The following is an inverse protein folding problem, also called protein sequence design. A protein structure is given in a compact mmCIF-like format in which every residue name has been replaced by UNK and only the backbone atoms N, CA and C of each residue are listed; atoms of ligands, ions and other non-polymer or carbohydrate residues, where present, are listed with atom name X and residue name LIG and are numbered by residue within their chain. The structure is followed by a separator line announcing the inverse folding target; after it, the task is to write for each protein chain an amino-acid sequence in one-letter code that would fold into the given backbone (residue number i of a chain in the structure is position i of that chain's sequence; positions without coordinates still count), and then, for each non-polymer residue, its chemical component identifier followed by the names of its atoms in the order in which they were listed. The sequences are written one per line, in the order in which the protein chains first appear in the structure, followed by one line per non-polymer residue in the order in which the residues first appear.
data_IF_732390335681
#
_entry.id   IF_732390335681
#
_cell.length_a   1.000
_cell.length_b   1.000
_cell.length_c   1.000
_cell.angle_alpha   90.00
_cell.angle_beta   90.00
_cell.angle_gamma   90.00
#
_symmetry.space_group_name_H-M   'P 1'
#
loop_
_entity.id
_entity.type
_entity.pdbx_description
1 polymer ?
#
# COMPACT_ATOMS: atom_id res chain seq x y z
N UNK A 1 -14.14 -9.62 -8.06
CA UNK A 1 -12.97 -10.51 -8.10
C UNK A 1 -11.70 -9.42 -7.39
N UNK A 2 -10.98 -10.28 -7.07
CA UNK A 2 -9.64 -9.54 -6.04
C UNK A 2 -9.04 -8.67 -6.77
N UNK A 3 -8.77 -8.89 -7.99
CA UNK A 3 -7.70 -8.53 -9.16
C UNK A 3 -8.62 -6.91 -9.50
N UNK A 4 -9.76 -6.77 -8.99
CA UNK A 4 -10.29 -5.51 -9.06
C UNK A 4 -10.09 -4.52 -7.95
N UNK A 5 -10.97 -5.12 -7.37
CA UNK A 5 -10.97 -4.59 -5.86
C UNK A 5 -10.04 -4.30 -5.03
N UNK A 6 -8.79 -5.34 -5.08
CA UNK A 6 -7.57 -5.27 -4.57
C UNK A 6 -6.58 -4.15 -5.37
N UNK A 7 -6.35 -3.88 -6.56
CA UNK A 7 -6.42 -2.78 -7.04
C UNK A 7 -6.93 -1.52 -6.98
N UNK A 8 -8.48 -1.16 -6.42
CA UNK A 8 -8.61 -0.25 -6.66
C UNK A 8 -8.82 0.47 -4.68
N UNK A 9 -8.66 -0.63 -4.23
CA UNK A 9 -7.93 -0.02 -2.41
C UNK A 9 -6.55 -0.23 -2.72
N UNK A 10 -5.70 -1.06 -3.38
CA UNK A 10 -3.97 0.12 -3.58
C UNK A 10 -4.13 1.63 -4.28
N UNK A 11 -5.08 1.63 -5.06
CA UNK A 11 -4.94 3.01 -5.56
C UNK A 11 -5.54 4.02 -4.62
N UNK A 12 -6.93 3.96 -3.46
CA UNK A 12 -6.92 4.41 -2.65
C UNK A 12 -6.08 4.27 -1.30
N UNK A 13 -5.51 3.86 -0.95
CA UNK A 13 -4.00 3.57 -0.24
C UNK A 13 -3.21 4.67 -1.03
N UNK A 14 -2.35 4.42 -1.91
CA UNK A 14 -1.46 5.31 -2.26
C UNK A 14 -1.99 6.40 -2.64
N UNK A 15 -3.17 6.67 -3.14
CA UNK A 15 -3.69 8.42 -3.15
C UNK A 15 -3.64 8.90 -1.76
N UNK A 16 -3.76 8.34 -0.42
CA UNK A 16 -4.20 8.69 1.02
C UNK A 16 -2.42 8.97 1.53
N UNK A 17 -1.60 8.22 0.72
CA UNK A 17 -0.29 8.01 0.98
C UNK A 17 0.39 9.67 0.75
N UNK A 18 0.19 9.66 -0.69
CA UNK A 18 0.37 10.84 -1.22
C UNK A 18 -0.22 11.93 -0.52
N UNK A 19 -1.78 12.24 -0.57
CA UNK A 19 -1.96 13.04 -0.02
C UNK A 19 -1.78 13.85 1.13
N UNK A 20 -1.15 12.90 2.29
CA UNK A 20 -1.02 13.03 3.53
C UNK A 20 0.13 13.76 3.27
N UNK A 21 1.06 13.99 2.59
CA UNK A 21 2.75 14.50 2.21
C UNK A 21 3.63 13.82 2.85
N UNK A 22 3.14 12.72 3.27
CA UNK A 22 4.00 11.75 3.39
C UNK A 22 5.39 10.90 2.25
N UNK A 23 4.53 10.92 1.54
CA UNK A 23 5.62 11.00 0.65
C UNK A 23 5.19 11.01 -0.96
N UNK A 24 6.14 11.86 -2.11
CA UNK A 24 5.92 12.96 -2.88
C UNK A 24 4.90 11.72 -4.36
N UNK A 25 5.13 10.16 -4.37
CA UNK A 25 4.93 9.28 -4.79
C UNK A 25 5.19 8.01 -4.22
N UNK A 26 4.40 6.80 -4.23
CA UNK A 26 4.60 5.10 -3.96
C UNK A 26 4.04 4.39 -4.97
N UNK A 27 4.86 3.47 -4.73
CA UNK A 27 4.35 1.99 -5.25
C UNK A 27 3.66 1.23 -4.16
N UNK A 28 2.26 0.41 -4.22
CA UNK A 28 1.87 -0.31 -3.38
C UNK A 28 1.72 -1.91 -4.63
N UNK A 29 2.28 -2.70 -3.46
CA UNK A 29 2.10 -3.99 -4.06
C UNK A 29 1.80 -5.24 -2.84
N UNK A 30 0.23 -5.53 -3.67
CA UNK A 30 -0.60 -6.79 -2.82
C UNK A 30 -0.58 -7.76 -3.59
N UNK A 31 -0.55 -9.19 -2.63
CA UNK A 31 -0.71 -10.30 -3.09
C UNK A 31 -1.80 -11.03 -2.27
N UNK A 32 -2.57 -12.03 -3.10
CA UNK A 32 -3.07 -12.65 -2.64
C UNK A 32 -3.13 -14.24 -2.76
N UNK A 33 -3.34 -15.32 -1.81
CA UNK A 33 -3.46 -16.66 -2.22
C UNK A 33 -5.13 -16.67 -1.98
N UNK A 34 -5.60 -17.84 -3.14
CA UNK A 34 -7.08 -18.53 -3.12
C UNK A 34 -7.43 -19.05 -2.20
N UNK A 35 -8.15 -18.64 -1.79
CA UNK A 35 -8.80 -19.08 -0.66
C UNK A 35 -8.36 -18.46 1.07
N UNK A 36 -7.07 -17.46 0.83
CA UNK A 36 -6.94 -16.75 1.73
C UNK A 36 -7.45 -15.27 2.01
N UNK A 37 -8.38 -15.06 2.86
CA UNK A 37 -9.03 -13.65 3.34
C UNK A 37 -7.85 -12.53 3.33
N UNK A 38 -6.91 -12.67 3.67
CA UNK A 38 -5.94 -11.67 3.63
C UNK A 38 -5.12 -11.45 3.27
N UNK A 39 -4.34 -10.69 2.31
CA UNK A 39 -3.17 -10.42 1.78
C UNK A 39 -1.95 -11.22 2.05
N UNK A 40 -1.51 -12.06 1.42
CA UNK A 40 -0.31 -12.43 1.76
C UNK A 40 1.24 -11.45 1.69
N UNK A 41 1.22 -10.99 1.03
CA UNK A 41 2.06 -9.57 1.02
C UNK A 41 1.33 -8.47 0.72
N UNK A 42 2.19 -7.15 1.38
CA UNK A 42 1.96 -6.17 0.79
C UNK A 42 3.29 -5.15 1.12
N UNK A 43 3.71 -4.47 0.09
CA UNK A 43 5.08 -3.92 0.19
C UNK A 43 4.64 -1.98 -0.26
N UNK A 44 5.39 -1.18 0.30
CA UNK A 44 5.44 -0.13 -0.11
C UNK A 44 6.76 0.05 -0.60
N UNK A 45 7.06 1.29 -1.59
CA UNK A 45 8.12 1.24 -1.82
C UNK A 45 7.83 2.98 -2.32
N UNK A 46 8.60 3.93 -1.68
CA UNK A 46 8.47 5.48 -1.94
C UNK A 46 9.03 6.14 -2.68
N UNK A 47 9.99 5.01 -3.33
CA UNK A 47 11.66 5.64 -4.53
C UNK A 47 12.64 6.95 -3.73
N UNK A 48 12.87 6.51 -2.54
CA UNK A 48 13.44 7.66 -1.71
C UNK A 48 12.87 8.65 -1.55
N UNK A 49 11.31 8.95 -1.73
CA UNK A 49 10.31 10.14 -1.72
C UNK A 49 10.03 10.55 -0.15
N UNK A 50 9.68 9.29 0.30
CA UNK A 50 9.23 9.19 1.73
C UNK A 50 9.62 10.49 2.84
N UNK A 51 8.83 11.19 3.72
CA UNK A 51 9.66 11.77 4.57
C UNK A 51 10.00 10.68 5.96
N UNK A 52 9.40 9.42 5.86
CA UNK A 52 9.80 8.33 6.75
C UNK A 52 10.24 6.92 5.68
N UNK A 53 10.84 6.29 6.97
CA UNK A 53 11.11 4.92 6.21
C UNK A 53 9.68 4.32 5.52
N UNK A 54 9.95 3.29 4.62
CA UNK A 54 9.10 2.37 3.86
C UNK A 54 8.06 1.68 4.73
N UNK A 55 8.90 0.77 5.41
CA UNK A 55 8.61 0.21 6.89
C UNK A 55 7.54 0.70 7.64
N UNK A 56 7.80 1.99 7.85
CA UNK A 56 6.83 2.49 8.60
C UNK A 56 5.56 3.10 8.51
N UNK A 57 5.20 3.23 7.04
CA UNK A 57 4.41 3.42 6.11
C UNK A 57 3.90 2.36 6.00
N UNK A 58 4.31 1.09 5.55
CA UNK A 58 3.61 0.14 5.56
C UNK A 58 3.21 -0.70 6.94
N UNK A 59 3.69 -0.46 7.80
CA UNK A 59 3.07 -0.42 8.90
C UNK A 59 1.51 0.25 9.74
N UNK A 60 1.54 1.45 8.89
CA UNK A 60 0.50 2.39 9.07
C UNK A 60 -0.42 1.75 8.16
N UNK A 61 -0.52 1.32 6.96
CA UNK A 61 -1.57 1.16 6.08
C UNK A 61 -2.20 -0.33 6.31
N UNK A 62 -1.18 -0.70 7.47
CA UNK A 62 -2.33 -2.08 7.72
C UNK A 62 -2.95 -2.04 8.69
N UNK A 63 -2.64 -0.87 9.83
CA UNK A 63 -3.63 -0.50 10.93
C UNK A 63 -4.54 0.67 10.38
N UNK A 64 -4.59 0.81 9.36
CA UNK A 64 -6.10 2.03 9.21
C UNK A 64 -6.81 1.26 8.12
#
# INVERSE_FOLDING_TARGET
KVDRSAAYMARWVAKHIVASGVAAKVELQVAYAIGHPEPTSLRVDTFGTGLVSDERIQTAVRKV
#
